data_IF_473324915409
#
_entry.id   IF_473324915409
#
_cell.length_a   1.000
_cell.length_b   1.000
_cell.length_c   1.000
_cell.angle_alpha   90.00
_cell.angle_beta   90.00
_cell.angle_gamma   90.00
#
_symmetry.space_group_name_H-M   'P 1'
#
loop_
_entity.id
_entity.type
_entity.pdbx_description
1 polymer ?
#
# COMPACT_ATOMS: atom_id res chain seq x y z
N UNK A 1 -28.89 10.94 -11.15
CA UNK A 1 -28.01 11.92 -11.51
C UNK A 1 -26.86 11.73 -10.43
N UNK A 2 -25.28 11.83 -10.91
CA UNK A 2 -24.70 12.15 -9.68
C UNK A 2 -24.46 13.56 -9.70
N UNK A 3 -23.72 14.12 -8.24
CA UNK A 3 -24.07 15.04 -8.02
C UNK A 3 -21.97 15.02 -7.26
N UNK A 4 -20.99 15.56 -8.43
CA UNK A 4 -19.68 15.45 -8.20
C UNK A 4 -19.31 17.28 -7.92
N UNK A 5 -17.67 16.54 -7.33
CA UNK A 5 -17.60 17.73 -6.38
C UNK A 5 -15.94 17.63 -6.60
N UNK A 6 -14.79 18.93 -6.30
CA UNK A 6 -13.31 18.72 -6.02
C UNK A 6 -13.17 18.12 -7.71
N UNK A 7 -13.29 19.14 -8.66
CA UNK A 7 -13.05 18.90 -10.21
C UNK A 7 -11.37 18.56 -9.78
N UNK A 8 -10.62 17.92 -10.64
CA UNK A 8 -9.10 17.99 -10.77
C UNK A 8 -9.23 19.33 -11.94
N UNK A 9 -8.07 19.65 -11.78
CA UNK A 9 -7.26 20.69 -12.43
C UNK A 9 -7.32 20.11 -14.14
N UNK A 10 -6.82 18.80 -14.45
CA UNK A 10 -6.80 18.48 -15.76
C UNK A 10 -8.21 17.27 -16.16
N UNK A 11 -7.89 17.05 -17.17
CA UNK A 11 -8.72 16.59 -18.30
C UNK A 11 -7.92 14.93 -18.52
N UNK A 12 -8.36 14.09 -18.64
CA UNK A 12 -8.43 12.95 -19.48
C UNK A 12 -9.52 12.81 -21.20
N UNK A 13 -8.68 12.35 -21.82
CA UNK A 13 -9.31 11.96 -23.11
C UNK A 13 -9.58 10.32 -23.24
N UNK A 14 -10.37 10.25 -23.89
CA UNK A 14 -10.47 8.21 -23.79
C UNK A 14 -11.34 8.19 -25.11
N UNK A 15 -10.09 8.08 -25.86
CA UNK A 15 -10.51 7.77 -27.83
C UNK A 15 -9.98 6.55 -27.84
N UNK A 16 -11.33 4.97 -27.18
CA UNK A 16 -11.11 4.00 -27.02
C UNK A 16 -11.67 3.62 -28.50
N UNK A 17 -11.27 2.47 -29.19
CA UNK A 17 -11.55 1.85 -30.31
C UNK A 17 -11.87 2.79 -31.76
N UNK A 18 -12.34 1.96 -33.22
CA UNK A 18 -12.26 2.67 -34.34
C UNK A 18 -13.50 3.95 -34.17
N UNK A 19 -14.18 3.83 -32.80
CA UNK A 19 -15.72 4.05 -33.03
C UNK A 19 -15.91 5.64 -32.64
N UNK A 20 -15.86 7.05 -33.29
CA UNK A 20 -15.56 8.17 -32.66
C UNK A 20 -17.00 8.77 -31.85
N UNK A 21 -18.02 8.10 -31.95
CA UNK A 21 -19.06 8.13 -31.17
C UNK A 21 -19.15 7.76 -29.90
N UNK A 22 -18.36 6.41 -29.22
CA UNK A 22 -17.69 6.62 -28.42
C UNK A 22 -16.71 7.18 -27.85
N UNK A 23 -16.15 7.88 -28.46
CA UNK A 23 -14.73 8.47 -27.67
C UNK A 23 -15.36 9.72 -26.91
N UNK A 24 -15.10 9.67 -25.75
CA UNK A 24 -15.04 10.77 -24.82
C UNK A 24 -14.16 11.80 -24.56
N UNK A 25 -14.28 13.43 -24.69
CA UNK A 25 -12.90 14.24 -24.03
C UNK A 25 -13.47 15.15 -22.68
N UNK A 26 -12.25 15.80 -22.17
CA UNK A 26 -12.53 16.39 -21.11
C UNK A 26 -13.06 16.01 -19.86
N UNK A 27 -13.20 15.01 -19.61
CA UNK A 27 -13.29 13.76 -18.90
C UNK A 27 -12.49 14.20 -17.14
N UNK A 28 -12.85 15.21 -16.17
CA UNK A 28 -12.60 15.34 -15.20
C UNK A 28 -12.59 14.36 -14.05
N UNK A 29 -11.62 14.46 -13.33
CA UNK A 29 -10.94 13.28 -11.99
C UNK A 29 -12.33 14.36 -10.98
N UNK A 30 -12.88 13.86 -10.53
CA UNK A 30 -13.77 14.19 -9.34
C UNK A 30 -13.48 13.65 -7.67
N UNK A 31 -13.34 14.28 -6.82
CA UNK A 31 -12.48 14.07 -5.69
C UNK A 31 -13.76 13.35 -5.03
N UNK A 32 -14.93 13.74 -5.07
CA UNK A 32 -16.60 13.30 -4.19
C UNK A 32 -17.01 13.27 -5.74
N UNK A 33 -18.11 11.56 -5.60
CA UNK A 33 -19.31 11.76 -6.34
C UNK A 33 -20.17 11.09 -4.84
N UNK A 34 -21.49 12.29 -5.59
CA UNK A 34 -22.42 11.31 -4.38
C UNK A 34 -23.41 11.01 -5.29
N UNK A 35 -24.42 10.10 -5.24
CA UNK A 35 -25.45 9.36 -5.48
C UNK A 35 -26.71 9.38 -4.79
N UNK A 36 -27.61 10.94 -4.72
CA UNK A 36 -28.96 10.81 -4.32
C UNK A 36 -29.73 9.68 -4.74
N UNK A 37 -30.09 9.29 -3.61
CA UNK A 37 -31.34 8.00 -3.99
C UNK A 37 -30.97 6.85 -4.73
N UNK A 38 -29.63 6.89 -4.48
CA UNK A 38 -29.05 5.16 -4.52
C UNK A 38 -30.12 3.89 -4.44
N UNK A 39 -30.82 3.94 -3.33
CA UNK A 39 -31.86 3.50 -3.11
C UNK A 39 -32.90 4.38 -2.44
N UNK A 40 -34.36 4.02 -2.25
CA UNK A 40 -35.42 4.72 -1.45
C UNK A 40 -34.70 5.02 0.24
N UNK A 41 -34.41 6.29 0.07
CA UNK A 41 -34.49 7.17 1.68
C UNK A 41 -32.87 6.66 1.68
N UNK A 42 -31.81 5.90 0.92
CA UNK A 42 -30.51 5.97 0.96
C UNK A 42 -29.74 6.96 -0.42
N UNK A 43 -28.59 7.27 0.09
CA UNK A 43 -27.50 7.82 -0.36
C UNK A 43 -26.51 7.67 -0.69
N UNK A 44 -25.98 6.92 -1.64
CA UNK A 44 -24.56 6.69 -1.64
C UNK A 44 -23.25 7.65 -2.01
N UNK A 45 -22.23 7.97 -1.87
CA UNK A 45 -21.18 8.72 -2.09
C UNK A 45 -19.82 7.76 -2.32
N UNK A 46 -19.22 8.55 -2.92
CA UNK A 46 -17.48 8.17 -3.51
C UNK A 46 -17.13 9.37 -3.13
N UNK A 47 -15.83 8.62 -2.53
CA UNK A 47 -14.77 9.65 -2.29
C UNK A 47 -13.59 9.21 -2.79
N UNK A 48 -12.84 9.79 -3.46
CA UNK A 48 -11.42 9.77 -4.10
C UNK A 48 -10.38 9.93 -3.46
N UNK A 49 -9.80 9.26 -2.25
CA UNK A 49 -8.80 9.68 -1.66
C UNK A 49 -7.36 8.91 -2.66
N UNK A 50 -6.74 9.32 -2.47
CA UNK A 50 -5.13 9.30 -3.42
C UNK A 50 -4.80 7.85 -3.84
N UNK A 51 -5.14 6.93 -2.32
CA UNK A 51 -4.66 5.90 -2.67
C UNK A 51 -5.58 4.52 -2.17
N UNK A 52 -7.18 5.09 -2.12
CA UNK A 52 -8.16 4.49 -2.17
C UNK A 52 -9.72 5.33 -2.74
N UNK A 53 -10.37 4.17 -2.92
CA UNK A 53 -12.10 4.37 -3.45
C UNK A 53 -12.72 4.49 -2.45
N UNK A 54 -13.16 5.64 -1.31
CA UNK A 54 -14.49 4.55 -0.21
C UNK A 54 -15.49 5.23 -0.97
N UNK A 55 -16.69 4.32 -0.24
CA UNK A 55 -17.97 4.70 -0.35
C UNK A 55 -18.94 4.89 1.05
N UNK A 56 -19.74 5.85 1.26
CA UNK A 56 -20.74 5.34 2.50
C UNK A 56 -21.59 5.59 2.17
N UNK A 57 -22.78 5.08 3.15
CA UNK A 57 -24.34 5.44 2.84
C UNK A 57 -24.87 6.07 3.81
N UNK A 58 -25.70 7.13 3.81
CA UNK A 58 -26.33 8.10 4.60
C UNK A 58 -28.11 7.38 4.12
N UNK A 59 -28.50 7.44 5.14
CA UNK A 59 -29.43 6.26 5.25
C UNK A 59 -30.40 7.59 5.88
N UNK A 60 -32.08 7.66 6.24
CA UNK A 60 -32.38 9.19 5.98
C UNK A 60 -33.42 8.24 6.92
N UNK A 61 -33.99 9.03 8.15
CA UNK A 61 -34.75 8.19 9.13
C UNK A 61 -35.88 7.77 8.85
N UNK A 62 -36.04 6.44 9.55
CA UNK A 62 -36.89 5.27 9.19
C UNK A 62 -36.66 4.45 8.08
N UNK A 63 -35.48 4.96 7.31
CA UNK A 63 -34.89 4.03 6.40
C UNK A 63 -34.62 2.94 7.07
N UNK A 64 -34.34 1.26 6.72
CA UNK A 64 -33.85 0.04 7.28
C UNK A 64 -32.39 0.05 6.48
N UNK A 65 -31.31 -0.32 7.27
CA UNK A 65 -29.79 -0.67 7.06
C UNK A 65 -30.24 -2.38 5.86
N UNK A 66 -30.92 -2.66 6.40
CA UNK A 66 -31.15 -4.13 5.64
C UNK A 66 -31.86 -4.08 4.50
N UNK A 67 -31.95 -3.02 3.97
CA UNK A 67 -31.99 -2.71 2.33
C UNK A 67 -30.70 -2.36 1.63
N UNK A 68 -29.80 -2.22 2.07
CA UNK A 68 -28.42 -2.19 1.70
C UNK A 68 -28.11 -3.72 1.34
N UNK A 69 -27.92 -4.35 0.13
CA UNK A 69 -27.80 -5.68 -0.44
C UNK A 69 -26.61 -5.71 -1.43
N UNK A 70 -25.26 -6.34 -1.66
CA UNK A 70 -24.35 -6.09 -2.73
C UNK A 70 -24.12 -7.17 -2.91
N UNK A 71 -24.37 -7.88 -4.47
CA UNK A 71 -23.60 -9.41 -4.37
C UNK A 71 -22.44 -8.84 -5.48
N UNK A 72 -21.41 -9.60 -4.86
CA UNK A 72 -19.77 -9.72 -4.94
C UNK A 72 -19.71 -10.81 -6.59
N UNK A 73 -20.17 -10.06 -7.76
CA UNK A 73 -19.63 -11.00 -9.07
C UNK A 73 -18.35 -11.61 -9.52
N UNK A 74 -17.66 -12.08 -10.32
CA UNK A 74 -16.30 -12.70 -10.00
C UNK A 74 -15.51 -12.92 -9.34
N UNK A 75 -15.52 -13.56 -8.04
CA UNK A 75 -14.68 -13.26 -6.83
C UNK A 75 -14.72 -14.66 -6.67
N UNK A 76 -13.51 -15.17 -6.84
CA UNK A 76 -13.11 -17.07 -6.21
C UNK A 76 -13.59 -17.39 -5.33
N UNK A 77 -13.11 -16.76 -4.34
CA UNK A 77 -13.69 -16.70 -2.97
C UNK A 77 -13.81 -15.56 -1.78
N UNK A 78 -14.30 -15.34 -1.64
CA UNK A 78 -15.40 -14.12 -0.16
C UNK A 78 -15.30 -14.39 0.89
N UNK A 79 -14.48 -14.35 1.94
CA UNK A 79 -14.63 -14.31 3.26
C UNK A 79 -14.30 -13.04 4.26
N UNK A 80 -15.37 -13.25 5.50
CA UNK A 80 -14.95 -12.59 6.52
C UNK A 80 -13.92 -13.02 7.51
N UNK A 81 -12.92 -11.79 7.64
CA UNK A 81 -11.82 -12.20 8.26
C UNK A 81 -12.49 -12.33 9.98
N UNK A 82 -11.52 -12.84 10.97
CA UNK A 82 -11.60 -12.57 12.13
C UNK A 82 -11.57 -10.78 13.07
N UNK A 83 -10.85 -10.42 12.23
CA UNK A 83 -10.91 -8.50 12.53
C UNK A 83 -12.04 -8.30 12.08
N UNK A 84 -13.43 -8.66 10.99
CA UNK A 84 -14.34 -8.24 10.92
C UNK A 84 -14.29 -7.47 9.27
N UNK A 85 -13.23 -7.54 9.07
CA UNK A 85 -12.99 -7.52 7.17
C UNK A 85 -13.19 -8.42 6.28
N UNK A 86 -13.63 -7.82 5.31
CA UNK A 86 -13.83 -8.56 3.95
C UNK A 86 -12.84 -8.68 2.96
N UNK A 87 -12.76 -10.25 2.81
CA UNK A 87 -12.06 -10.69 1.56
C UNK A 87 -12.26 -10.79 0.77
N UNK A 88 -12.10 -10.37 -0.28
CA UNK A 88 -12.01 -10.70 -2.01
C UNK A 88 -11.20 -11.33 -2.79
N UNK A 89 -11.18 -12.66 -2.57
CA UNK A 89 -10.18 -13.40 -4.03
C UNK A 89 -10.62 -13.14 -5.33
N UNK A 90 -9.57 -12.78 -6.24
CA UNK A 90 -9.92 -13.21 -7.74
C UNK A 90 -8.65 -13.21 -8.02
N UNK A 91 -8.78 -13.57 -9.47
CA UNK A 91 -7.75 -14.20 -9.86
C UNK A 91 -6.70 -13.24 -10.67
N UNK A 92 -6.88 -11.81 -10.01
CA UNK A 92 -5.37 -11.15 -9.90
C UNK A 92 -5.10 -10.27 -8.72
N UNK A 93 -5.40 -11.44 -7.69
CA UNK A 93 -5.33 -10.71 -6.49
C UNK A 93 -6.44 -10.52 -5.38
N UNK A 94 -6.04 -10.04 -4.07
CA UNK A 94 -6.91 -9.60 -3.50
C UNK A 94 -7.65 -8.64 -2.77
N UNK A 95 -8.79 -8.27 -2.93
CA UNK A 95 -9.10 -6.83 -2.42
C UNK A 95 -9.66 -7.13 -1.25
N UNK A 96 -9.34 -6.26 -0.32
CA UNK A 96 -9.92 -5.79 1.19
C UNK A 96 -10.86 -4.95 1.43
N UNK A 97 -11.60 -5.14 2.54
CA UNK A 97 -12.31 -4.36 2.56
C UNK A 97 -12.26 -4.10 4.13
N UNK A 98 -12.02 -2.73 4.57
CA UNK A 98 -11.59 -2.65 6.07
C UNK A 98 -13.44 -2.75 6.85
N UNK A 99 -13.62 -3.33 7.93
CA UNK A 99 -14.66 -3.29 9.16
C UNK A 99 -15.53 -2.11 8.95
N UNK A 100 -16.61 -2.07 8.92
CA UNK A 100 -17.58 -0.83 8.57
C UNK A 100 -17.75 0.16 9.97
N UNK A 101 -17.51 1.55 9.86
CA UNK A 101 -17.95 1.70 11.28
C UNK A 101 -19.41 2.71 10.53
N UNK A 102 -19.99 2.71 12.12
CA UNK A 102 -21.17 3.43 11.53
C UNK A 102 -21.53 4.48 12.76
N UNK A 103 -22.11 5.41 12.40
CA UNK A 103 -22.52 6.97 13.44
C UNK A 103 -23.58 7.05 13.04
N UNK A 104 -24.44 8.59 14.34
CA UNK A 104 -25.61 9.29 14.11
C UNK A 104 -24.38 10.81 14.66
N UNK A 105 -25.47 11.77 14.06
CA UNK A 105 -25.33 12.70 15.00
C UNK A 105 -26.18 13.07 15.76
N UNK A 106 -25.89 13.12 17.14
CA UNK A 106 -26.81 13.63 18.02
C UNK A 106 -26.97 15.43 18.46
N UNK A 107 -27.52 16.03 17.95
CA UNK A 107 -26.88 17.39 17.93
C UNK A 107 -25.39 17.63 17.32
N UNK A 108 -24.75 18.20 17.87
CA UNK A 108 -22.99 18.25 17.35
C UNK A 108 -22.01 17.29 17.45
N UNK A 109 -22.32 16.28 18.59
CA UNK A 109 -21.74 15.39 18.65
C UNK A 109 -21.96 14.32 18.31
N UNK A 110 -20.92 13.28 17.53
CA UNK A 110 -20.97 12.17 17.13
C UNK A 110 -21.49 10.55 18.28
N UNK A 111 -22.14 10.19 17.99
CA UNK A 111 -22.53 8.63 18.65
C UNK A 111 -22.26 7.82 17.66
N UNK A 112 -21.20 6.59 18.26
CA UNK A 112 -21.04 5.47 17.19
C UNK A 112 -22.22 4.49 17.32
N UNK A 113 -22.11 3.57 16.37
CA UNK A 113 -23.25 2.80 16.05
C UNK A 113 -22.23 1.70 15.81
N UNK A 114 -22.37 0.33 16.61
CA UNK A 114 -22.15 -0.77 16.40
C UNK A 114 -22.78 -1.11 14.77
N UNK A 115 -21.45 -1.69 13.91
CA UNK A 115 -22.32 -2.41 12.68
C UNK A 115 -21.11 -3.48 12.32
N UNK A 116 -21.29 -4.30 11.25
CA UNK A 116 -20.61 -5.47 10.76
C UNK A 116 -21.22 -6.14 9.95
N UNK A 117 -20.18 -6.61 8.94
CA UNK A 117 -20.27 -7.12 7.80
C UNK A 117 -21.24 -8.40 8.12
N UNK A 118 -22.44 -9.03 7.31
CA UNK A 118 -22.72 -10.07 7.25
C UNK A 118 -22.68 -10.60 5.67
N UNK A 119 -21.97 -11.25 5.56
CA UNK A 119 -22.21 -12.42 4.33
C UNK A 119 -22.65 -13.15 3.94
N UNK A 120 -23.51 -13.75 2.83
CA UNK A 120 -24.92 -14.99 2.88
C UNK A 120 -24.41 -15.28 1.23
N UNK A 121 -23.14 -16.47 1.00
CA UNK A 121 -22.81 -16.71 -0.06
C UNK A 121 -22.02 -15.79 -0.97
N UNK A 122 -22.79 -14.99 -1.86
CA UNK A 122 -21.98 -13.97 -2.79
C UNK A 122 -22.75 -12.72 -2.33
N UNK A 123 -23.49 -12.78 -1.64
CA UNK A 123 -24.22 -11.45 -1.08
C UNK A 123 -24.01 -10.59 0.30
N UNK A 124 -23.43 -9.69 0.10
CA UNK A 124 -22.63 -8.61 0.99
C UNK A 124 -24.10 -8.03 1.84
N UNK A 125 -24.30 -7.85 2.97
CA UNK A 125 -25.34 -6.96 4.20
C UNK A 125 -24.92 -6.36 5.13
N UNK A 126 -25.17 -5.35 5.78
CA UNK A 126 -24.64 -4.98 7.39
C UNK A 126 -25.59 -5.12 8.04
N UNK A 127 -25.56 -5.90 9.30
CA UNK A 127 -26.12 -6.15 10.80
C UNK A 127 -25.87 -4.93 11.36
N UNK A 128 -26.46 -3.92 11.68
CA UNK A 128 -26.66 -2.61 12.50
C UNK A 128 -26.95 -2.53 14.21
N UNK A 129 -26.54 -2.30 15.16
CA UNK A 129 -26.22 -2.42 16.44
C UNK A 129 -27.65 -1.50 16.67
N UNK A 130 -27.80 -1.21 18.02
CA UNK A 130 -28.89 -0.12 19.02
C UNK A 130 -28.48 1.29 17.80
N UNK A 131 -30.10 2.01 17.20
CA UNK A 131 -29.51 2.98 16.71
C UNK A 131 -31.04 4.10 16.96
N UNK A 132 -31.05 5.17 17.04
CA UNK A 132 -32.14 6.06 16.57
C UNK A 132 -32.50 6.18 15.29
N UNK A 133 -34.15 5.32 14.97
CA UNK A 133 -34.58 5.24 13.44
C UNK A 133 -35.03 7.05 13.46
N UNK A 134 -35.13 7.73 14.16
CA UNK A 134 -35.60 9.02 13.69
C UNK A 134 -34.27 9.96 13.47
N UNK A 135 -33.41 9.63 13.38
CA UNK A 135 -32.15 10.29 13.32
C UNK A 135 -31.18 9.40 11.92
N UNK A 136 -30.77 10.45 11.05
CA UNK A 136 -29.94 10.04 10.08
C UNK A 136 -28.90 9.05 10.24
N UNK A 137 -28.80 7.95 9.96
CA UNK A 137 -27.32 6.97 10.27
C UNK A 137 -26.37 7.13 8.97
N UNK A 138 -25.15 7.11 9.16
CA UNK A 138 -24.03 6.90 8.49
C UNK A 138 -23.73 5.45 8.44
N UNK A 139 -23.09 4.59 7.60
CA UNK A 139 -22.49 3.76 7.20
C UNK A 139 -21.03 3.83 6.21
N UNK A 140 -20.04 3.98 6.86
CA UNK A 140 -18.89 4.12 5.99
C UNK A 140 -17.91 3.09 6.81
N UNK A 141 -16.95 2.46 5.22
CA UNK A 141 -16.02 1.71 5.84
C UNK A 141 -14.79 2.57 5.47
N UNK A 142 -14.41 2.97 6.54
CA UNK A 142 -13.41 4.33 6.76
C UNK A 142 -11.85 3.91 6.96
N UNK A 143 -11.47 4.54 7.00
CA UNK A 143 -9.73 4.50 7.38
C UNK A 143 -9.44 4.01 8.67
N UNK A 144 -8.76 3.21 9.08
CA UNK A 144 -8.61 2.69 10.07
C UNK A 144 -8.51 3.71 11.21
N UNK A 145 -7.12 4.17 10.65
CA UNK A 145 -6.21 5.04 11.66
C UNK A 145 -5.45 5.73 10.55
N UNK A 146 -5.15 7.28 10.88
CA UNK A 146 -3.96 7.91 10.66
C UNK A 146 -2.88 7.83 11.79
N UNK A 147 -1.71 8.13 11.37
CA UNK A 147 -0.65 8.06 12.66
C UNK A 147 0.75 9.04 12.00
N UNK A 148 1.04 9.50 12.84
CA UNK A 148 2.72 10.11 12.53
C UNK A 148 3.33 9.35 12.73
N UNK A 149 4.69 8.86 12.09
CA UNK A 149 5.65 8.12 12.44
C UNK A 149 6.65 7.77 13.33
N UNK A 150 6.42 9.47 14.06
CA UNK A 150 7.39 10.03 15.57
C UNK A 150 8.82 10.16 15.19
N UNK A 151 9.20 10.05 13.85
CA UNK A 151 10.11 10.19 13.82
C UNK A 151 10.71 11.50 14.42
N UNK A 152 12.07 12.12 14.30
CA UNK A 152 12.86 13.23 14.52
C UNK A 152 13.90 13.57 13.32
N UNK A 153 14.00 12.37 12.40
CA UNK A 153 14.49 12.98 11.35
C UNK A 153 13.38 13.14 10.38
N UNK A 154 14.28 13.54 9.10
CA UNK A 154 13.53 13.42 7.85
C UNK A 154 13.18 11.64 7.57
N UNK A 155 12.41 11.73 6.72
CA UNK A 155 12.02 10.61 6.15
C UNK A 155 10.65 10.39 5.32
N UNK A 156 10.51 9.80 4.14
CA UNK A 156 10.22 9.70 2.81
C UNK A 156 9.27 8.30 3.23
N UNK A 157 8.18 8.47 3.10
CA UNK A 157 6.83 6.86 2.81
C UNK A 157 7.45 6.98 1.04
N UNK A 158 7.35 5.30 1.23
CA UNK A 158 7.20 4.73 -0.26
C UNK A 158 6.33 3.71 -0.77
N UNK A 159 5.99 2.71 0.49
CA UNK A 159 5.08 1.55 -0.04
C UNK A 159 4.51 1.54 1.37
N UNK A 160 3.33 0.22 1.39
CA UNK A 160 2.32 0.23 2.60
C UNK A 160 1.74 -1.05 2.24
N UNK A 161 1.81 -1.89 2.96
CA UNK A 161 0.65 -3.23 2.96
C UNK A 161 0.26 -3.59 4.36
N UNK A 162 -1.18 -4.75 4.14
CA UNK A 162 -1.60 -4.85 5.45
C UNK A 162 -1.31 -6.15 5.57
N UNK A 163 -1.22 -7.17 6.60
CA UNK A 163 -1.42 -8.41 6.90
C UNK A 163 -2.65 -9.04 7.10
N UNK A 164 -2.86 -10.38 7.27
CA UNK A 164 -4.21 -10.94 7.33
C UNK A 164 -4.66 -10.42 8.51
N UNK A 165 -4.32 -9.84 9.53
CA UNK A 165 -4.88 -9.79 10.82
C UNK A 165 -5.79 -7.95 10.78
N UNK A 166 -5.33 -7.43 9.84
CA UNK A 166 -5.29 -6.05 9.59
C UNK A 166 -4.25 -4.78 10.09
N UNK A 167 -2.93 -5.33 10.54
CA UNK A 167 -1.76 -4.76 10.92
C UNK A 167 -1.34 -4.25 9.92
N UNK A 168 -0.47 -2.76 9.67
CA UNK A 168 0.36 -2.42 8.64
C UNK A 168 1.61 -1.84 8.85
N UNK A 169 1.67 -2.62 7.65
CA UNK A 169 3.16 -2.06 7.35
C UNK A 169 3.46 -0.86 6.44
N UNK A 170 4.66 -0.17 7.06
CA UNK A 170 4.67 1.39 6.46
C UNK A 170 6.30 1.21 5.66
N UNK A 171 6.65 1.61 5.10
CA UNK A 171 8.11 1.49 4.03
C UNK A 171 8.54 2.96 3.77
N UNK A 172 9.53 3.33 3.57
CA UNK A 172 10.13 4.74 3.40
C UNK A 172 11.37 4.67 3.26
N UNK A 173 12.42 5.74 3.45
CA UNK A 173 13.87 6.11 3.66
C UNK A 173 14.28 7.08 4.70
N UNK A 174 15.17 7.07 6.00
CA UNK A 174 15.02 7.85 6.84
C UNK A 174 16.48 8.57 6.00
N UNK A 175 16.64 9.59 6.70
CA UNK A 175 17.99 10.53 6.30
C UNK A 175 19.11 10.36 7.38
N UNK A 176 18.49 10.25 8.58
CA UNK A 176 19.66 10.18 9.69
C UNK A 176 19.28 9.49 10.65
N UNK A 177 19.73 9.40 11.86
CA UNK A 177 19.48 8.93 13.32
C UNK A 177 18.32 9.46 13.89
N UNK A 178 17.31 9.20 14.31
CA UNK A 178 15.84 9.67 14.38
C UNK A 178 14.41 8.85 14.31
N UNK A 179 14.83 8.37 13.52
CA UNK A 179 13.60 7.16 12.59
C UNK A 179 13.31 6.26 14.49
N UNK A 180 12.13 6.12 15.06
CA UNK A 180 11.78 5.21 16.05
C UNK A 180 12.06 3.88 15.53
N UNK A 181 13.22 3.41 16.63
CA UNK A 181 12.98 1.96 16.70
C UNK A 181 12.53 1.29 17.79
N UNK A 182 12.18 0.30 17.85
CA UNK A 182 11.63 -0.72 18.48
C UNK A 182 12.69 -2.08 19.16
N UNK A 183 12.36 -2.38 20.84
CA UNK A 183 13.52 -3.23 20.94
C UNK A 183 13.97 -4.36 20.57
N UNK A 184 14.95 -4.75 20.31
CA UNK A 184 15.27 -6.51 19.83
C UNK A 184 14.81 -6.40 18.25
N UNK A 185 14.81 -5.50 17.61
CA UNK A 185 14.49 -5.55 16.19
C UNK A 185 15.53 -5.73 15.39
N UNK A 186 15.78 -6.27 14.42
CA UNK A 186 16.75 -6.87 13.07
C UNK A 186 17.93 -5.84 13.24
N UNK A 187 17.53 -4.06 13.03
CA UNK A 187 18.19 -3.73 12.92
C UNK A 187 17.73 -2.25 13.86
N UNK A 188 18.75 -1.36 14.52
CA UNK A 188 18.49 -0.41 15.55
C UNK A 188 19.30 0.74 15.50
N UNK A 189 19.55 0.66 14.28
CA UNK A 189 21.14 1.25 13.60
C UNK A 189 20.81 2.19 12.26
N UNK A 190 21.14 3.62 11.95
CA UNK A 190 20.96 4.16 10.63
C UNK A 190 22.93 3.99 10.47
N UNK A 191 22.62 3.37 9.50
CA UNK A 191 23.50 2.71 8.60
C UNK A 191 24.54 4.11 8.02
N UNK A 192 23.88 4.74 7.22
CA UNK A 192 23.63 5.59 6.15
C UNK A 192 25.05 7.05 6.82
N UNK A 193 25.16 7.82 5.92
CA UNK A 193 25.87 9.30 6.23
C UNK A 193 25.23 10.34 5.96
N UNK A 194 25.50 11.40 7.04
CA UNK A 194 25.07 12.67 6.63
C UNK A 194 25.45 13.44 5.37
N UNK A 195 27.24 13.34 5.43
CA UNK A 195 27.86 13.37 4.25
C UNK A 195 29.30 12.91 3.73
N UNK A 196 29.13 12.42 2.34
CA UNK A 196 27.44 12.38 1.89
C UNK A 196 26.67 12.15 2.00
N UNK A 197 25.12 12.56 2.05
CA UNK A 197 24.37 12.49 2.30
C UNK A 197 23.83 10.49 1.78
N UNK A 198 23.76 9.70 2.26
CA UNK A 198 23.19 8.60 2.25
C UNK A 198 21.20 8.11 3.24
N UNK A 199 21.14 6.86 2.61
CA UNK A 199 19.66 7.12 3.71
C UNK A 199 19.25 5.57 3.80
N UNK A 200 18.66 4.94 4.88
CA UNK A 200 18.92 3.23 4.67
C UNK A 200 17.10 3.81 5.19
N UNK A 201 16.54 2.40 4.33
CA UNK A 201 15.18 1.90 4.67
C UNK A 201 14.73 1.91 6.05
N UNK A 202 13.07 2.53 6.11
CA UNK A 202 12.71 2.76 7.39
C UNK A 202 11.44 1.90 7.05
N UNK A 203 11.52 0.47 8.03
CA UNK A 203 9.93 -0.02 8.21
C UNK A 203 9.09 0.16 9.45
N UNK A 204 7.88 0.53 9.47
CA UNK A 204 7.01 0.10 10.37
C UNK A 204 6.44 -0.68 10.67
N UNK A 205 5.78 -1.47 11.60
CA UNK A 205 4.45 -2.44 11.65
C UNK A 205 3.56 -2.08 12.88
N UNK A 206 2.17 -1.42 12.83
CA UNK A 206 1.46 -0.98 13.41
C UNK A 206 0.27 -1.95 13.58
N UNK A 207 -0.33 -1.81 14.92
CA UNK A 207 -1.38 -2.48 14.96
C UNK A 207 -2.69 -2.36 14.25
N UNK A 208 -3.96 -2.76 13.85
CA UNK A 208 -4.62 -2.63 12.82
C UNK A 208 -5.52 -1.49 13.33
N UNK A 209 -5.56 -0.84 14.38
CA UNK A 209 -6.13 0.29 14.84
C UNK A 209 -5.50 0.89 14.99
N UNK A 210 -3.81 1.25 14.47
CA UNK A 210 -2.79 1.89 14.55
C UNK A 210 -2.67 2.72 16.00
N UNK A 211 -3.19 2.09 17.47
CA UNK A 211 -2.82 2.77 18.83
C UNK A 211 -1.80 2.41 18.99
N UNK A 212 -0.76 1.08 18.70
CA UNK A 212 0.28 0.77 19.31
C UNK A 212 1.24 0.24 17.87
N UNK A 213 2.50 0.46 17.96
CA UNK A 213 4.06 0.26 17.06
C UNK A 213 4.26 -1.17 17.62
N UNK A 214 3.91 -2.05 16.45
CA UNK A 214 4.37 -3.33 16.68
C UNK A 214 6.03 -3.57 16.75
N UNK A 215 6.53 -3.43 15.62
CA UNK A 215 8.00 -2.75 15.81
C UNK A 215 8.37 -1.69 14.20
N UNK A 216 8.87 -1.68 14.80
CA UNK A 216 10.11 -0.62 13.48
C UNK A 216 11.59 -0.35 13.59
N UNK A 217 12.13 -0.77 12.60
CA UNK A 217 13.66 -0.86 12.57
C UNK A 217 14.06 -0.52 10.72
N UNK A 218 15.41 -0.24 10.77
CA UNK A 218 16.48 0.26 9.96
C UNK A 218 16.15 -1.00 9.36
N UNK A 219 17.04 -0.72 7.81
CA UNK A 219 17.60 -2.08 6.73
C UNK A 219 18.62 -0.96 6.06
N UNK A 220 19.84 -1.30 6.08
CA UNK A 220 20.60 -0.47 4.93
C UNK A 220 22.19 -1.51 4.87
N UNK A 221 22.49 -0.49 4.84
CA UNK A 221 24.13 -0.49 4.77
C UNK A 221 25.28 0.93 4.68
N UNK A 222 26.09 0.58 3.91
CA UNK A 222 26.79 1.97 3.60
C UNK A 222 26.55 2.80 2.70
N UNK A 223 25.65 2.64 1.80
CA UNK A 223 25.38 3.51 0.88
C UNK A 223 24.00 3.82 0.78
N UNK A 224 23.55 4.31 0.09
CA UNK A 224 21.80 4.70 -0.30
C UNK A 224 20.67 3.72 -0.08
N UNK A 225 19.75 3.20 0.18
CA UNK A 225 18.75 1.95 -0.05
C UNK A 225 17.54 2.68 -0.07
N UNK A 226 16.07 2.04 -1.02
CA UNK A 226 15.02 2.96 -1.76
C UNK A 226 13.80 0.89 -1.24
N UNK A 227 13.37 1.30 -0.36
CA UNK A 227 12.07 -0.04 -0.89
C UNK A 227 11.10 0.70 -1.91
N UNK A 228 11.27 -0.09 -3.00
CA UNK A 228 10.52 0.58 -4.14
C UNK A 228 8.93 -0.66 -3.73
N UNK A 229 8.86 -1.40 -3.11
CA UNK A 229 7.70 -2.41 -2.77
C UNK A 229 7.30 -3.03 -1.76
N UNK A 230 6.82 -3.52 -0.74
CA UNK A 230 6.88 -4.51 -0.20
C UNK A 230 5.07 -5.02 0.00
N UNK A 231 5.02 -6.91 0.25
CA UNK A 231 4.36 -7.42 0.26
C UNK A 231 4.52 -8.42 1.73
N UNK A 232 3.14 -8.76 2.67
CA UNK A 232 2.91 -9.80 3.95
C UNK A 232 2.12 -10.68 3.29
N UNK A 233 3.72 -12.12 3.47
CA UNK A 233 3.61 -13.52 3.20
C UNK A 233 2.75 -14.26 4.17
N UNK A 234 2.56 -15.31 3.99
CA UNK A 234 1.65 -16.04 5.36
C UNK A 234 2.67 -15.65 6.53
N UNK A 235 1.69 -16.31 7.80
CA UNK A 235 2.18 -15.65 9.35
C UNK A 235 3.06 -14.26 9.17
N UNK A 236 2.63 -13.31 8.56
CA UNK A 236 2.77 -12.13 8.47
C UNK A 236 4.29 -11.69 8.82
N UNK A 237 4.85 -13.02 7.80
CA UNK A 237 6.79 -12.47 7.01
C UNK A 237 6.36 -11.21 6.08
N UNK A 238 7.32 -10.13 6.46
CA UNK A 238 7.64 -8.92 5.16
C UNK A 238 8.73 -9.75 4.14
N UNK A 239 7.89 -9.56 2.70
CA UNK A 239 8.99 -9.14 1.92
C UNK A 239 9.12 -8.15 1.23
N UNK A 240 10.50 -7.81 1.05
CA UNK A 240 10.52 -6.46 0.49
C UNK A 240 11.32 -6.38 -0.81
N UNK A 241 11.06 -5.51 -1.45
CA UNK A 241 11.71 -4.87 -2.93
C UNK A 241 12.09 -3.86 -3.08
N UNK A 242 13.50 -3.68 -2.68
CA UNK A 242 14.18 -2.14 -3.03
C UNK A 242 15.39 -2.54 -4.29
N UNK A 243 15.98 -1.28 -3.88
CA UNK A 243 17.53 -0.79 -4.70
C UNK A 243 18.19 -0.65 -3.24
N UNK A 244 19.73 -0.97 -3.80
CA UNK A 244 20.93 -0.56 -2.46
C UNK A 244 21.92 -0.44 -3.66
N UNK A 245 22.26 0.46 -2.64
CA UNK A 245 24.00 1.12 -3.49
C UNK A 245 25.06 0.99 -2.75
N UNK A 246 24.77 -0.27 -1.74
CA UNK A 246 25.72 -1.29 -0.61
C UNK A 246 26.33 -2.08 -1.28
N UNK A 247 27.38 -2.38 -1.24
CA UNK A 247 27.96 -3.58 -1.48
C UNK A 247 28.43 -4.63 -0.08
N UNK A 248 27.96 -4.13 1.60
CA UNK A 248 27.59 -4.26 2.71
C UNK A 248 26.31 -4.41 3.24
N UNK A 249 25.27 -4.34 2.04
CA UNK A 249 23.91 -4.60 2.34
C UNK A 249 23.66 -5.79 2.73
N UNK A 250 23.05 -6.25 4.12
CA UNK A 250 22.93 -7.64 4.88
C UNK A 250 22.29 -8.86 3.79
N UNK A 251 23.20 -9.63 3.46
CA UNK A 251 22.82 -11.21 2.91
C UNK A 251 22.91 -11.96 3.73
N UNK A 252 21.36 -12.49 3.16
CA UNK A 252 21.42 -13.82 4.11
C UNK A 252 20.56 -14.89 2.95
N UNK A 253 21.67 -16.06 2.76
CA UNK A 253 21.10 -17.68 2.13
C UNK A 253 21.04 -16.60 0.79
N UNK A 254 21.05 -16.10 -0.04
CA UNK A 254 20.20 -15.22 -1.12
C UNK A 254 20.63 -16.25 -2.65
N UNK A 255 20.06 -16.02 -3.69
CA UNK A 255 20.44 -16.50 -5.13
C UNK A 255 21.52 -15.70 -5.39
N UNK A 256 21.66 -14.36 -5.33
CA UNK A 256 23.25 -13.83 -5.78
C UNK A 256 23.00 -13.29 -3.78
N UNK A 257 24.69 -13.21 -3.74
CA UNK A 257 25.43 -12.60 -2.45
C UNK A 257 26.43 -11.52 -2.75
N UNK A 258 26.55 -11.29 -3.88
CA UNK A 258 27.39 -10.33 -4.84
C UNK A 258 26.75 -8.74 -5.01
N UNK A 259 27.10 -8.15 -4.72
CA UNK A 259 26.78 -6.41 -5.49
C UNK A 259 27.62 -6.66 -6.78
N UNK A 260 26.85 -6.60 -7.23
CA UNK A 260 27.85 -5.64 -8.80
C UNK A 260 27.22 -4.28 -9.40
N UNK A 261 26.15 -3.77 -9.00
CA UNK A 261 25.89 -2.53 -9.05
C UNK A 261 26.97 -1.63 -9.93
N UNK A 262 26.40 -1.10 -10.85
CA UNK A 262 27.11 -0.18 -11.86
C UNK A 262 28.17 1.04 -11.79
N UNK A 263 27.35 2.19 -12.19
CA UNK A 263 28.42 3.21 -11.93
C UNK A 263 28.16 4.01 -10.96
N UNK A 264 28.74 4.82 -9.51
CA UNK A 264 27.99 5.62 -8.47
C UNK A 264 27.51 7.03 -9.66
N UNK A 265 26.39 7.58 -8.63
CA UNK A 265 25.39 8.56 -9.15
C UNK A 265 25.05 9.23 -7.66
N UNK A 266 24.13 10.45 -8.43
CA UNK A 266 23.23 11.57 -7.17
C UNK A 266 21.90 11.33 -7.79
N UNK A 267 20.94 10.86 -6.88
CA UNK A 267 19.79 11.44 -6.80
C UNK A 267 19.27 12.19 -5.97
N UNK A 268 18.54 13.57 -6.01
CA UNK A 268 18.11 14.23 -5.28
C UNK A 268 18.65 14.57 -3.64
N UNK A 269 20.33 14.76 -4.10
CA UNK A 269 21.42 15.40 -3.21
C UNK A 269 21.43 13.61 -2.23
N UNK A 270 21.05 12.72 -2.87
CA UNK A 270 21.43 10.72 -2.47
C UNK A 270 22.21 10.53 -3.02
N UNK A 271 23.08 9.87 -2.06
CA UNK A 271 24.66 9.10 -3.05
C UNK A 271 24.69 7.51 -3.16
N UNK A 272 24.72 7.11 -3.93
CA UNK A 272 24.96 5.53 -4.78
C UNK A 272 25.89 5.00 -4.80
N UNK A 273 26.32 4.53 -4.70
CA UNK A 273 27.91 3.35 -4.87
C UNK A 273 27.67 2.72 -6.03
N UNK A 274 26.41 3.05 -6.91
CA UNK A 274 25.73 2.12 -8.05
C UNK A 274 24.61 1.46 -7.44
N UNK A 275 24.25 0.72 -8.19
CA UNK A 275 22.62 0.03 -7.59
C UNK A 275 22.72 -1.26 -7.94
N UNK A 276 21.82 -1.88 -7.04
CA UNK A 276 21.29 -3.44 -7.53
C UNK A 276 20.20 -3.52 -6.98
N UNK A 277 19.22 -3.95 -7.44
CA UNK A 277 17.68 -4.52 -6.81
C UNK A 277 18.47 -4.85 -5.78
N UNK A 278 17.49 -5.49 -4.12
CA UNK A 278 17.60 -6.65 -2.87
C UNK A 278 15.78 -7.11 -2.97
N UNK A 279 15.86 -8.15 -3.01
CA UNK A 279 14.46 -8.69 -2.34
C UNK A 279 14.90 -8.95 -1.01
N UNK A 280 14.26 -8.95 0.13
CA UNK A 280 14.55 -9.45 2.02
C UNK A 280 13.39 -9.97 2.21
N UNK A 281 13.64 -10.59 2.89
CA UNK A 281 12.30 -11.65 3.81
C UNK A 281 12.42 -11.47 5.44
N UNK A 282 11.69 -10.61 6.21
CA UNK A 282 11.78 -10.42 7.45
C UNK A 282 10.71 -11.56 7.97
N UNK A 283 10.76 -11.75 9.34
CA UNK A 283 10.03 -12.77 10.19
C UNK A 283 8.84 -11.85 10.92
N UNK A 284 7.84 -12.40 11.22
CA UNK A 284 6.30 -11.50 11.54
C UNK A 284 6.85 -10.82 12.45
N UNK A 285 7.49 -10.38 13.19
CA UNK A 285 7.91 -9.77 14.54
C UNK A 285 9.39 -8.67 14.23
N UNK A 286 9.41 -8.59 12.66
CA UNK A 286 10.69 -7.73 12.76
C UNK A 286 12.15 -7.78 13.29
N UNK A 287 12.17 -9.12 13.86
CA UNK A 287 13.37 -9.21 14.88
C UNK A 287 14.80 -10.15 13.69
N UNK A 288 14.41 -10.82 12.49
CA UNK A 288 15.43 -11.15 12.10
C UNK A 288 15.01 -11.47 10.22
N UNK A 289 15.70 -11.05 9.84
CA UNK A 289 15.83 -11.67 8.43
C UNK A 289 16.08 -13.08 7.89
N UNK A 290 15.24 -13.23 7.35
CA UNK A 290 14.92 -14.67 7.12
C UNK A 290 15.91 -15.09 6.29
N UNK A 291 15.48 -14.54 4.92
CA UNK A 291 16.75 -14.17 3.48
C UNK A 291 16.76 -13.32 3.35
N UNK A 292 17.94 -12.95 1.88
CA UNK A 292 18.18 -11.62 1.77
C UNK A 292 18.51 -12.36 0.34
N UNK A 293 18.59 -11.45 -0.89
CA UNK A 293 19.46 -11.65 -2.05
C UNK A 293 19.94 -10.25 -2.81
N UNK A 294 20.42 -10.09 -3.57
CA UNK A 294 20.99 -9.03 -4.88
C UNK A 294 20.22 -9.73 -6.01
N UNK A 295 19.65 -8.80 -6.84
CA UNK A 295 19.88 -9.34 -8.50
C UNK A 295 19.48 -7.89 -9.43
N UNK A 296 20.48 -8.07 -10.00
CA UNK A 296 21.42 -7.22 -10.59
C UNK A 296 22.03 -7.70 -11.89
N UNK A 297 22.98 -6.59 -12.41
CA UNK A 297 24.00 -7.28 -13.28
C UNK A 297 25.20 -6.34 -13.09
N UNK A 298 26.38 -5.96 -14.05
CA UNK A 298 26.83 -5.02 -14.07
C UNK A 298 26.81 -3.48 -14.35
N UNK A 299 25.79 -3.34 -14.18
CA UNK A 299 24.96 -1.55 -14.20
C UNK A 299 23.81 -1.71 -13.20
N UNK A 300 23.82 -0.53 -13.23
CA UNK A 300 22.61 0.03 -11.78
C UNK A 300 20.88 -0.49 -12.71
N UNK A 301 20.72 -1.14 -11.60
CA UNK A 301 19.90 -1.58 -11.58
C UNK A 301 18.30 -1.40 -10.00
N UNK A 302 17.44 -1.77 -10.41
CA UNK A 302 16.38 -1.09 -9.39
C UNK A 302 16.15 0.53 -9.00
N UNK A 303 17.14 0.99 -9.93
CA UNK A 303 17.10 2.68 -10.34
C UNK A 303 16.90 3.42 -11.65
N UNK A 304 15.80 3.91 -12.45
CA UNK A 304 15.94 4.45 -13.38
C UNK A 304 16.68 5.98 -13.07
N UNK A 305 17.90 6.30 -13.47
CA UNK A 305 18.64 7.71 -13.47
C UNK A 305 17.93 8.69 -14.52
N UNK A 306 17.62 7.69 -15.59
CA UNK A 306 16.90 9.34 -16.77
C UNK A 306 15.94 9.24 -16.84
N UNK A 307 15.05 8.26 -15.83
CA UNK A 307 13.18 8.99 -16.15
C UNK A 307 12.91 10.61 -15.99
N UNK A 308 12.24 10.66 -16.83
CA UNK A 308 11.01 12.34 -16.41
C UNK A 308 11.04 11.86 -15.46
N UNK A 309 11.06 12.64 -13.63
CA UNK A 309 10.46 13.29 -12.83
C UNK A 309 9.74 14.01 -12.70
N UNK A 310 8.37 13.66 -12.58
CA UNK A 310 7.20 14.18 -12.14
C UNK A 310 6.68 13.97 -10.78
N UNK A 311 7.35 13.22 -9.93
CA UNK A 311 7.55 12.83 -8.87
C UNK A 311 8.74 12.55 -7.95
N UNK A 312 8.82 12.23 -6.99
CA UNK A 312 9.90 11.64 -5.80
C UNK A 312 10.50 10.54 -6.33
N UNK A 313 8.85 9.82 -6.64
CA UNK A 313 9.47 8.32 -6.48
C UNK A 313 9.48 7.36 -7.59
N UNK A 314 9.46 8.42 -9.05
CA UNK A 314 9.55 7.94 -10.37
C UNK A 314 10.67 6.93 -11.19
N UNK A 315 12.15 7.44 -9.74
CA UNK A 315 13.43 6.50 -10.36
C UNK A 315 13.61 5.19 -9.42
N UNK A 316 12.82 4.99 -8.80
CA UNK A 316 12.71 4.20 -8.03
C UNK A 316 11.55 2.97 -8.01
N UNK A 317 10.80 3.06 -9.04
CA UNK A 317 9.71 2.18 -9.39
C UNK A 317 9.94 0.57 -9.58
N UNK A 318 9.26 -0.13 -8.91
CA UNK A 318 9.02 -1.59 -8.76
C UNK A 318 7.84 -2.23 -7.74
N UNK A 319 7.36 -3.57 -8.66
CA UNK A 319 6.52 -4.21 -7.47
C UNK A 319 6.98 -5.51 -7.55
N UNK A 320 6.74 -5.71 -5.69
CA UNK A 320 7.07 -7.25 -5.54
C UNK A 320 5.27 -7.75 -5.54
N UNK A 321 5.51 -9.48 -5.89
CA UNK A 321 3.81 -9.82 -5.35
C UNK A 321 4.61 -11.78 -5.46
N UNK A 322 3.40 -12.46 -4.65
CA UNK A 322 3.36 -13.63 -4.24
C UNK A 322 2.39 -14.55 -5.20
N UNK A 323 2.87 -15.76 -5.49
CA UNK A 323 1.77 -16.41 -5.75
C UNK A 323 1.24 -17.16 -4.12
N UNK A 324 0.16 -18.39 -4.92
CA UNK A 324 -0.52 -19.08 -3.59
C UNK A 324 0.91 -19.96 -2.61
N UNK A 325 1.75 -20.28 -3.48
CA UNK A 325 3.05 -21.50 -2.87
C UNK A 325 4.21 -20.49 -2.53
N UNK A 326 3.67 -18.88 -2.32
CA UNK A 326 5.24 -17.95 -1.74
C UNK A 326 5.93 -17.87 -3.04
N UNK A 327 5.93 -17.86 -3.86
CA UNK A 327 7.27 -17.70 -5.07
C UNK A 327 6.67 -16.31 -5.15
N UNK A 328 7.94 -15.79 -5.29
CA UNK A 328 8.40 -14.08 -5.24
C UNK A 328 8.40 -13.68 -7.02
N UNK A 329 7.48 -12.81 -7.50
CA UNK A 329 7.47 -11.97 -8.69
C UNK A 329 7.59 -10.98 -8.04
N UNK A 330 8.75 -10.25 -9.32
CA UNK A 330 9.55 -8.74 -9.15
C UNK A 330 9.28 -8.20 -10.61
N UNK A 331 8.68 -6.58 -10.13
CA UNK A 331 9.06 -6.29 -11.36
C UNK A 331 9.68 -5.12 -11.29
N UNK A 332 10.84 -4.37 -12.13
CA UNK A 332 11.30 -2.65 -11.70
C UNK A 332 12.43 -3.11 -13.17
N UNK A 333 13.28 -1.56 -12.79
CA UNK A 333 13.98 -1.32 -14.28
C UNK A 333 15.68 -1.79 -13.92
N UNK A 334 16.26 -2.33 -15.24
CA UNK A 334 17.46 -2.50 -15.41
C UNK A 334 18.40 -1.90 -16.42
N UNK A 335 19.39 -1.39 -16.11
CA UNK A 335 20.59 -1.20 -17.32
C UNK A 335 21.59 -1.86 -17.66
N UNK A 336 21.28 -3.17 -17.00
CA UNK A 336 22.40 -4.52 -17.36
C UNK A 336 22.12 -5.28 -18.07
N UNK A 337 22.96 -5.16 -19.27
CA UNK A 337 22.76 -6.16 -20.61
C UNK A 337 22.99 -7.51 -20.07
N UNK A 338 23.56 -7.60 -19.34
CA UNK A 338 23.97 -8.60 -18.44
C UNK A 338 23.02 -9.25 -17.14
N UNK A 339 21.95 -9.10 -17.15
CA UNK A 339 20.51 -9.24 -16.35
C UNK A 339 20.66 -10.38 -16.40
N UNK A 340 20.58 -11.31 -14.90
CA UNK A 340 20.50 -12.89 -14.94
C UNK A 340 18.92 -13.14 -15.46
N UNK A 341 18.97 -13.93 -16.63
CA UNK A 341 17.76 -14.54 -17.12
C UNK A 341 18.28 -16.05 -16.92
N UNK A 342 17.33 -17.07 -17.25
CA UNK A 342 17.33 -18.36 -17.17
C UNK A 342 16.20 -18.79 -18.38
N UNK A 343 16.75 -19.55 -19.38
CA UNK A 343 16.17 -20.05 -20.18
C UNK A 343 16.33 -19.05 -22.07
N UNK A 344 15.88 -19.90 -22.93
CA UNK A 344 16.23 -19.35 -24.14
C UNK A 344 15.33 -17.94 -24.29
N UNK A 345 14.32 -17.60 -24.26
CA UNK A 345 13.04 -17.27 -24.45
C UNK A 345 12.95 -15.60 -23.83
N UNK A 346 13.76 -15.10 -23.39
CA UNK A 346 13.29 -13.62 -21.91
C UNK A 346 13.69 -12.43 -23.23
N UNK A 347 13.02 -11.95 -24.05
CA UNK A 347 12.64 -10.48 -24.86
C UNK A 347 11.03 -10.25 -24.81
#
# INVERSE_FOLDING_TARGET
STIDSGLAPHYDNYYLGNDPSKWKGEVYAVGKSRLPNFLPGIEMTYDGEIDALKYSFLLQPNVSPQTIKANIEGAEKIALLKNGNLSIQHRFGLIHESKPVAWQMVGDAKRNVEVKFVLNGTQLSYEVGAYDSNLPLIIDPSLTFSSFSGSTADNWGSTATPDDLGNVFGGGIAFSTGFPVTAGVYDNSFNGTTMPTTVDVAITKFTANGASLIYSTYLGGSSSEFPSSMVCGLNGELYVLGATGSADFPMIGGYDMTYNGGLAFQKYSMNFNGSDMYICRFNANGTALLSSTYLGGSQNDGINENCVNYNYGDFYRGEISLDPSYNVFVTSSTLSSNFPTVGSGGQ
#
